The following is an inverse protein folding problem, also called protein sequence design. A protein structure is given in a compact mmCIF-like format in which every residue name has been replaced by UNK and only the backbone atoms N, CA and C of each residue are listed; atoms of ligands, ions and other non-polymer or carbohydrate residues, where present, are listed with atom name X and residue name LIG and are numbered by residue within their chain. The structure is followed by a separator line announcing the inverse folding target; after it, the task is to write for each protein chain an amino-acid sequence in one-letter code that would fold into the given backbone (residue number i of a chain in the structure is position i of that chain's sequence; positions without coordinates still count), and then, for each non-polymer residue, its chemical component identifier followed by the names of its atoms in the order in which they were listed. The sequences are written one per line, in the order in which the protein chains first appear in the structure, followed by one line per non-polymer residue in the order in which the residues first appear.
data_IF_720925096493
#
_entry.id   IF_720925096493
#
_cell.length_a   1.000
_cell.length_b   1.000
_cell.length_c   1.000
_cell.angle_alpha   90.00
_cell.angle_beta   90.00
_cell.angle_gamma   90.00
#
_symmetry.space_group_name_H-M   'P 1'
#
loop_
_entity.id
_entity.type
_entity.pdbx_description
1 polymer ?
#
# COMPACT_ATOMS: atom_id res chain seq x y z
N UNK A 1 52.56 49.87 -27.55
CA UNK A 1 51.94 51.52 -27.44
C UNK A 1 51.53 51.51 -26.26
N UNK A 2 51.78 52.37 -25.38
CA UNK A 2 51.72 53.03 -24.05
C UNK A 2 50.60 54.14 -24.62
N UNK A 3 49.38 54.34 -23.52
CA UNK A 3 50.01 55.45 -22.35
C UNK A 3 49.85 54.70 -20.92
N UNK A 4 50.13 54.66 -20.23
CA UNK A 4 50.30 56.13 -18.69
C UNK A 4 49.03 55.97 -17.91
N UNK A 5 49.13 56.76 -16.78
CA UNK A 5 50.22 57.09 -15.85
C UNK A 5 49.53 57.76 -14.63
N UNK A 6 50.16 57.53 -13.52
CA UNK A 6 49.92 58.33 -12.09
C UNK A 6 49.43 57.51 -10.89
N UNK A 7 49.92 56.94 -9.74
CA UNK A 7 50.90 57.06 -8.25
C UNK A 7 50.35 58.34 -7.30
N UNK A 8 50.43 58.72 -6.05
CA UNK A 8 51.63 57.38 -5.84
C UNK A 8 51.41 57.32 -3.84
N UNK A 9 52.41 56.89 -3.12
CA UNK A 9 52.32 56.74 -1.98
C UNK A 9 51.59 56.03 -0.63
N UNK A 10 52.21 55.36 0.62
CA UNK A 10 53.44 55.32 0.51
C UNK A 10 53.90 53.93 1.54
N UNK A 11 54.81 53.17 1.67
CA UNK A 11 55.78 52.05 2.70
C UNK A 11 54.74 51.31 3.97
N UNK A 12 55.56 50.29 3.31
CA UNK A 12 56.53 49.39 4.17
C UNK A 12 56.87 48.35 3.57
N UNK A 13 57.89 47.27 3.52
CA UNK A 13 58.75 46.84 4.03
C UNK A 13 58.53 45.62 5.04
N UNK A 14 57.96 44.39 4.65
CA UNK A 14 58.45 43.00 5.31
C UNK A 14 58.38 41.46 4.75
N UNK A 15 59.04 40.68 4.40
CA UNK A 15 58.97 39.49 4.59
C UNK A 15 57.91 38.27 4.08
N UNK A 16 57.94 37.85 3.49
CA UNK A 16 57.93 35.91 3.42
C UNK A 16 56.54 35.43 3.79
N UNK A 17 56.01 34.80 3.15
CA UNK A 17 55.80 33.37 3.47
C UNK A 17 54.92 33.11 2.15
N UNK A 18 55.22 31.96 1.61
CA UNK A 18 54.36 30.78 0.89
C UNK A 18 53.76 30.21 1.00
N UNK A 19 52.24 30.08 0.34
CA UNK A 19 51.31 28.84 0.31
C UNK A 19 50.93 28.66 -0.94
N UNK A 20 51.27 27.78 -1.38
CA UNK A 20 50.61 27.15 -2.85
C UNK A 20 50.50 26.35 -2.34
N UNK A 21 49.42 25.05 -1.58
CA UNK A 21 49.28 23.59 -1.78
C UNK A 21 48.23 23.90 -0.94
N UNK A 22 47.48 24.36 -1.28
CA UNK A 22 45.87 23.43 -1.09
C UNK A 22 44.43 22.57 -1.82
N UNK A 23 44.76 23.38 -3.62
CA UNK A 23 44.14 22.64 -4.37
C UNK A 23 44.10 21.43 -3.94
N UNK A 24 45.13 20.85 -4.13
CA UNK A 24 45.69 19.01 -4.52
C UNK A 24 44.90 17.84 -3.57
N UNK A 25 44.96 18.40 -2.29
CA UNK A 25 44.80 17.82 -1.44
C UNK A 25 43.23 17.24 -1.23
N UNK A 26 42.61 18.36 -1.88
CA UNK A 26 40.94 18.27 -1.74
C UNK A 26 40.69 17.12 -2.85
N UNK A 27 40.97 16.99 -3.84
CA UNK A 27 40.43 16.12 -5.27
C UNK A 27 41.46 14.66 -4.53
N UNK A 28 42.01 14.76 -3.95
CA UNK A 28 42.94 12.98 -3.48
C UNK A 28 42.05 12.55 -2.82
N UNK A 29 41.53 13.87 -1.77
CA UNK A 29 40.28 12.97 -0.37
C UNK A 29 39.12 12.67 -1.09
N UNK A 30 38.71 13.04 -2.04
CA UNK A 30 37.16 12.67 -3.03
C UNK A 30 37.47 11.21 -3.81
N UNK A 31 38.44 11.23 -4.37
CA UNK A 31 38.89 10.02 -4.79
C UNK A 31 38.98 9.03 -4.21
N UNK A 32 40.08 9.28 -2.89
CA UNK A 32 39.74 7.67 -1.96
C UNK A 32 38.75 7.60 -1.22
N UNK A 33 37.91 8.62 -0.81
CA UNK A 33 36.49 8.37 -0.25
C UNK A 33 35.39 7.57 -1.52
N UNK A 34 35.41 7.91 -2.79
CA UNK A 34 34.66 6.93 -4.08
C UNK A 34 35.30 5.60 -4.24
N UNK A 35 36.38 5.42 -4.00
CA UNK A 35 37.48 4.39 -3.86
C UNK A 35 36.83 3.04 -2.45
N UNK A 36 36.91 4.10 -1.19
CA UNK A 36 36.03 3.12 -0.17
C UNK A 36 34.51 2.47 -0.30
N UNK A 37 34.27 3.56 -1.09
CA UNK A 37 32.76 3.62 -0.90
C UNK A 37 32.73 2.24 -1.97
N UNK A 38 33.34 1.77 -3.17
CA UNK A 38 33.24 1.22 -3.45
C UNK A 38 33.66 -0.16 -3.50
N UNK A 39 34.91 -0.31 -2.36
CA UNK A 39 35.45 -1.52 -2.34
C UNK A 39 34.21 -2.00 -1.42
N UNK A 40 33.54 -1.35 -0.06
CA UNK A 40 32.45 -1.77 0.48
C UNK A 40 31.54 -2.52 0.00
N UNK A 41 30.68 -2.07 -1.27
CA UNK A 41 29.76 -2.49 -2.16
C UNK A 41 29.97 -3.84 -2.75
N UNK A 42 32.05 -4.06 -3.28
CA UNK A 42 32.47 -5.34 -3.43
C UNK A 42 31.61 -6.61 -2.50
N UNK A 43 32.40 -5.89 -0.94
CA UNK A 43 32.55 -6.79 0.19
C UNK A 43 30.69 -7.07 0.28
N UNK A 44 29.68 -6.18 0.57
CA UNK A 44 28.32 -6.37 0.51
C UNK A 44 27.68 -7.80 -0.60
N UNK A 45 28.32 -7.69 -2.13
CA UNK A 45 27.96 -8.43 -2.85
C UNK A 45 28.39 -9.83 -2.72
N UNK A 46 29.68 -9.82 -2.46
CA UNK A 46 29.95 -10.93 -2.25
C UNK A 46 29.29 -11.79 -1.09
N UNK A 47 28.87 -11.51 0.15
CA UNK A 47 28.08 -11.69 1.26
C UNK A 47 27.07 -12.08 0.85
N UNK A 48 26.08 -11.75 -0.03
CA UNK A 48 24.50 -11.64 -0.95
C UNK A 48 24.88 -13.48 -1.27
N UNK A 49 26.23 -13.69 -2.11
CA UNK A 49 26.36 -14.81 -3.32
C UNK A 49 26.85 -15.96 -2.47
N UNK A 50 27.36 -16.24 -0.82
CA UNK A 50 27.66 -16.74 0.08
C UNK A 50 26.30 -17.77 0.57
N UNK A 51 25.07 -16.76 0.40
CA UNK A 51 23.85 -17.55 1.17
C UNK A 51 23.01 -17.89 -0.30
N UNK A 52 23.37 -18.65 -1.09
CA UNK A 52 22.30 -19.25 -2.33
C UNK A 52 23.20 -20.20 -2.61
N UNK A 53 24.39 -20.88 -1.60
CA UNK A 53 25.05 -22.12 -2.37
C UNK A 53 25.22 -23.27 -1.26
N UNK A 54 23.54 -23.50 -0.85
CA UNK A 54 23.16 -24.72 -0.53
C UNK A 54 22.09 -25.07 -0.48
N UNK A 55 21.37 -25.44 -1.87
CA UNK A 55 19.97 -26.31 -2.08
C UNK A 55 20.09 -26.51 -3.90
N UNK A 56 20.80 -26.76 -4.27
CA UNK A 56 20.58 -27.67 -5.40
C UNK A 56 20.87 -29.15 -5.40
N UNK A 57 20.04 -29.59 -4.91
CA UNK A 57 19.80 -31.28 -4.56
C UNK A 57 19.11 -31.64 -5.74
N UNK A 58 19.48 -32.32 -6.45
CA UNK A 58 18.86 -32.99 -7.82
C UNK A 58 17.55 -33.82 -7.26
N UNK A 59 16.71 -33.64 -8.55
CA UNK A 59 15.56 -34.48 -8.34
C UNK A 59 15.82 -35.72 -8.45
N UNK A 60 15.81 -37.16 -7.88
CA UNK A 60 15.86 -38.12 -8.24
C UNK A 60 14.82 -38.84 -7.56
N UNK A 61 14.07 -39.65 -7.63
CA UNK A 61 13.07 -40.30 -7.07
C UNK A 61 13.58 -41.10 -5.76
N UNK A 62 12.76 -40.74 -4.87
CA UNK A 62 12.81 -41.64 -3.64
C UNK A 62 11.75 -41.40 -2.64
N UNK A 63 11.42 -42.48 -2.09
CA UNK A 63 9.75 -42.33 -1.28
C UNK A 63 9.60 -41.24 -0.17
N UNK A 64 8.79 -40.33 -0.57
CA UNK A 64 8.02 -39.53 0.52
C UNK A 64 8.21 -39.84 1.96
N UNK A 65 9.50 -39.37 2.78
CA UNK A 65 9.25 -39.84 4.12
C UNK A 65 9.12 -38.36 4.94
N UNK A 66 7.87 -38.61 5.51
CA UNK A 66 7.14 -38.08 6.30
C UNK A 66 8.33 -36.95 7.57
N UNK A 67 8.35 -36.05 7.29
CA UNK A 67 9.18 -35.12 8.36
C UNK A 67 8.23 -34.60 8.94
N UNK A 68 7.81 -35.54 10.03
CA UNK A 68 7.47 -34.84 11.41
C UNK A 68 8.38 -33.85 12.34
N UNK A 69 7.96 -32.44 11.70
CA UNK A 69 8.39 -31.65 13.08
C UNK A 69 7.38 -31.16 13.78
N UNK A 70 7.78 -32.13 15.31
CA UNK A 70 7.08 -31.17 16.74
C UNK A 70 8.33 -30.28 16.91
N UNK A 71 7.51 -28.94 17.16
CA UNK A 71 8.64 -27.87 17.71
C UNK A 71 7.53 -26.40 17.85
N UNK A 72 7.99 -26.41 19.22
CA UNK A 72 7.69 -25.37 19.90
C UNK A 72 6.52 -24.92 20.21
N UNK A 73 5.68 -25.04 19.54
CA UNK A 73 4.09 -24.54 19.42
C UNK A 73 2.79 -25.50 20.08
N UNK A 74 3.02 -26.18 20.26
CA UNK A 74 2.06 -27.41 19.83
C UNK A 74 1.00 -27.37 18.92
N UNK A 75 1.59 -27.28 17.94
CA UNK A 75 0.19 -27.06 16.45
C UNK A 75 0.60 -27.84 15.72
N UNK A 76 0.14 -29.19 15.25
CA UNK A 76 0.36 -30.12 14.16
C UNK A 76 0.20 -28.96 12.71
N UNK A 77 2.17 -28.81 12.15
CA UNK A 77 1.54 -28.07 10.82
C UNK A 77 1.11 -28.71 9.71
N UNK A 78 1.80 -29.78 9.71
CA UNK A 78 0.51 -31.17 8.59
C UNK A 78 -0.65 -31.15 8.79
N UNK A 79 -1.16 -31.30 10.02
CA UNK A 79 -2.31 -31.64 10.20
C UNK A 79 -3.45 -30.54 10.28
N UNK A 80 -2.68 -29.08 10.32
CA UNK A 80 -3.76 -27.69 10.42
C UNK A 80 -3.66 -27.23 8.66
N UNK A 81 -2.15 -27.33 7.76
CA UNK A 81 -2.22 -27.55 6.77
C UNK A 81 -2.84 -27.96 5.65
N UNK A 82 -3.13 -29.14 5.95
CA UNK A 82 -4.23 -30.07 5.19
C UNK A 82 -5.70 -29.88 5.37
N UNK A 83 -6.13 -29.26 6.04
CA UNK A 83 -7.26 -28.54 5.87
C UNK A 83 -7.19 -27.20 5.40
N UNK A 84 -6.53 -26.48 4.42
CA UNK A 84 -6.54 -25.11 4.21
C UNK A 84 -6.40 -25.47 2.38
N UNK A 85 -7.01 -24.66 1.76
CA UNK A 85 -7.01 -24.76 0.08
C UNK A 85 -5.91 -24.87 -0.62
N UNK A 86 -4.76 -24.25 0.25
CA UNK A 86 -3.31 -24.20 -0.22
C UNK A 86 -1.87 -24.86 0.81
N UNK A 87 -2.10 -26.27 0.75
CA UNK A 87 -1.21 -27.15 1.85
C UNK A 87 0.37 -26.54 1.57
N UNK A 88 0.38 -26.03 0.45
CA UNK A 88 2.00 -25.94 0.36
C UNK A 88 2.59 -24.08 0.91
N UNK A 89 1.39 -23.42 0.58
CA UNK A 89 1.42 -22.30 0.57
C UNK A 89 1.49 -21.85 2.49
N UNK A 90 0.86 -22.87 3.14
CA UNK A 90 0.48 -23.03 4.29
C UNK A 90 1.60 -22.97 5.21
N UNK A 91 2.14 -24.61 4.71
CA UNK A 91 3.65 -25.02 4.93
C UNK A 91 5.13 -23.93 4.83
N UNK A 92 5.19 -23.43 3.79
CA UNK A 92 5.81 -22.54 3.79
C UNK A 92 4.99 -21.42 4.60
N UNK A 93 4.43 -20.61 4.48
CA UNK A 93 4.24 -19.48 5.61
C UNK A 93 4.81 -19.80 7.17
N UNK A 94 4.26 -21.34 7.91
CA UNK A 94 3.99 -21.71 9.31
C UNK A 94 5.67 -22.44 9.46
N UNK A 95 6.46 -22.43 8.35
CA UNK A 95 8.38 -22.88 8.51
C UNK A 95 8.71 -21.49 8.09
N UNK A 96 8.75 -20.73 8.56
CA UNK A 96 9.35 -19.51 8.40
C UNK A 96 9.28 -19.11 9.64
N UNK A 97 10.86 -18.17 9.37
CA UNK A 97 11.41 -17.45 10.20
C UNK A 97 10.20 -16.51 11.57
N UNK A 98 9.55 -15.91 10.59
CA UNK A 98 8.19 -15.25 11.11
C UNK A 98 7.22 -16.23 11.98
N UNK A 99 6.89 -17.10 11.82
CA UNK A 99 6.52 -18.16 12.84
C UNK A 99 6.94 -19.03 13.67
N UNK A 100 8.04 -18.59 14.10
CA UNK A 100 9.01 -18.97 14.66
C UNK A 100 8.62 -17.94 15.87
N UNK A 101 8.70 -16.70 15.59
CA UNK A 101 8.27 -15.68 16.42
C UNK A 101 6.64 -15.81 16.84
N UNK A 102 5.55 -16.14 16.27
CA UNK A 102 4.34 -15.90 16.13
C UNK A 102 4.12 -17.81 16.87
N UNK A 103 3.37 -17.36 18.43
CA UNK A 103 2.67 -18.97 18.64
C UNK A 103 1.60 -18.74 18.22
N UNK A 104 0.75 -18.26 17.25
CA UNK A 104 -0.26 -18.55 16.37
C UNK A 104 0.04 -18.49 15.18
N UNK A 105 -0.89 -19.78 14.88
CA UNK A 105 -0.83 -19.93 12.88
C UNK A 105 -1.11 -19.06 12.37
N UNK A 106 -2.14 -18.16 12.70
CA UNK A 106 -3.00 -17.19 11.76
C UNK A 106 -2.02 -16.04 11.68
N UNK A 107 -1.57 -15.88 13.12
CA UNK A 107 -0.81 -13.96 12.67
C UNK A 107 0.61 -14.57 12.25
N UNK A 108 1.05 -15.69 12.41
CA UNK A 108 2.22 -16.54 11.22
C UNK A 108 2.12 -16.28 9.96
N UNK A 109 1.31 -16.59 9.50
CA UNK A 109 0.69 -16.83 7.98
C UNK A 109 0.10 -15.44 7.54
N UNK A 110 -0.17 -14.29 8.28
CA UNK A 110 -0.27 -13.13 8.18
C UNK A 110 0.73 -12.12 7.87
N UNK A 111 1.77 -12.57 8.75
CA UNK A 111 3.13 -11.66 8.61
C UNK A 111 3.95 -12.19 7.68
N UNK A 112 3.76 -13.29 7.15
CA UNK A 112 4.05 -13.95 5.97
C UNK A 112 3.76 -13.35 4.84
N UNK A 113 2.51 -13.04 4.83
CA UNK A 113 1.55 -12.65 3.30
C UNK A 113 2.08 -10.93 3.71
N UNK A 114 1.74 -10.37 4.82
CA UNK A 114 3.02 -9.03 4.85
C UNK A 114 4.06 -8.75 4.22
N UNK A 115 5.28 -9.62 4.40
CA UNK A 115 6.35 -9.67 4.33
C UNK A 115 6.36 -10.09 2.34
N UNK A 116 5.78 -10.92 1.81
CA UNK A 116 5.24 -11.51 0.75
C UNK A 116 4.83 -9.77 -0.50
N UNK A 117 3.73 -9.38 0.18
CA UNK A 117 2.73 -8.19 -0.07
C UNK A 117 3.96 -6.99 -0.35
N UNK A 118 5.04 -6.86 0.45
CA UNK A 118 6.07 -5.77 0.62
C UNK A 118 7.44 -6.40 -0.70
N UNK A 119 7.55 -7.54 -0.69
CA UNK A 119 8.39 -7.72 -1.97
C UNK A 119 7.66 -7.70 -3.37
N UNK A 120 6.40 -7.69 -3.45
CA UNK A 120 5.73 -7.65 -4.77
C UNK A 120 5.80 -6.14 -5.39
N UNK A 121 5.25 -5.47 -4.31
CA UNK A 121 5.19 -4.00 -4.06
C UNK A 121 6.59 -3.18 -4.67
N UNK A 122 7.33 -3.63 -4.08
CA UNK A 122 9.44 -2.69 -4.21
C UNK A 122 9.22 -3.66 -5.88
N UNK A 123 9.38 -4.72 -6.45
CA UNK A 123 9.57 -4.78 -7.84
C UNK A 123 8.07 -4.18 -8.49
N UNK A 124 6.63 -4.09 -8.26
CA UNK A 124 5.91 -3.20 -9.04
C UNK A 124 6.63 -2.07 -9.21
N UNK A 125 7.01 -1.31 -8.08
CA UNK A 125 7.37 0.16 -8.29
C UNK A 125 8.85 -0.10 -8.83
N UNK A 126 9.53 -0.54 -9.16
CA UNK A 126 11.08 -0.31 -9.64
C UNK A 126 10.74 0.03 -11.33
N UNK A 127 9.97 -1.59 -11.53
CA UNK A 127 9.32 -1.67 -12.76
C UNK A 127 8.67 -0.37 -13.38
N UNK A 128 7.54 0.24 -13.21
CA UNK A 128 7.02 1.53 -13.32
C UNK A 128 8.01 2.78 -13.10
N UNK A 129 8.90 2.53 -11.83
CA UNK A 129 9.75 3.55 -11.96
C UNK A 129 10.65 3.94 -13.58
N UNK A 130 10.63 2.47 -13.92
CA UNK A 130 12.01 2.49 -14.99
C UNK A 130 11.23 3.06 -16.36
N UNK A 131 9.72 3.03 -16.06
CA UNK A 131 9.23 3.51 -17.78
C UNK A 131 8.95 4.98 -17.48
N UNK A 132 9.14 5.57 -16.44
CA UNK A 132 8.66 7.22 -15.93
C UNK A 132 9.57 7.83 -17.72
N UNK A 133 10.51 7.57 -18.45
CA UNK A 133 11.33 7.79 -19.19
C UNK A 133 10.11 8.40 -20.37
N UNK A 134 9.38 9.24 -20.60
CA UNK A 134 9.12 9.87 -21.72
C UNK A 134 7.25 9.84 -21.95
N UNK A 135 6.76 11.17 -21.89
CA UNK A 135 4.99 11.43 -21.90
C UNK A 135 4.15 10.89 -20.65
N UNK A 136 3.25 12.15 -20.88
CA UNK A 136 1.96 12.15 -20.14
C UNK A 136 1.03 10.92 -20.30
N UNK A 137 1.45 9.75 -20.00
CA UNK A 137 0.86 8.38 -20.27
C UNK A 137 -0.58 8.14 -19.25
N UNK A 138 -1.05 7.35 -19.45
CA UNK A 138 -2.45 6.86 -18.53
C UNK A 138 -1.86 6.16 -17.54
N UNK A 139 -1.67 5.89 -15.90
CA UNK A 139 -0.94 5.28 -15.27
C UNK A 139 -1.06 3.74 -15.59
N UNK A 140 0.25 3.16 -15.72
CA UNK A 140 0.22 1.88 -16.36
C UNK A 140 -0.64 0.75 -14.98
N UNK A 141 -0.91 -0.30 -15.90
CA UNK A 141 -1.51 -1.36 -14.99
C UNK A 141 -0.29 -1.85 -13.76
N UNK A 142 1.02 -1.44 -13.86
CA UNK A 142 1.87 -1.44 -12.90
C UNK A 142 1.95 -1.01 -11.49
N UNK A 143 1.66 0.62 -12.08
CA UNK A 143 1.35 1.54 -10.98
C UNK A 143 0.02 0.91 -10.39
N UNK A 144 -0.99 0.64 -11.05
CA UNK A 144 -1.93 0.16 -9.99
C UNK A 144 -1.98 -0.76 -9.31
N UNK A 145 -1.13 -1.94 -9.31
CA UNK A 145 -0.63 -2.89 -8.69
C UNK A 145 -0.33 -2.93 -7.97
N UNK A 146 0.77 -1.98 -8.10
CA UNK A 146 1.87 -1.29 -7.16
C UNK A 146 1.16 -0.45 -5.70
N UNK A 147 -0.24 0.28 -6.02
CA UNK A 147 -1.16 0.94 -5.44
C UNK A 147 -1.89 -0.20 -4.25
N UNK A 148 -2.32 -1.04 -5.05
CA UNK A 148 -3.13 -2.38 -4.87
C UNK A 148 -2.32 -3.11 -3.54
N UNK A 149 -1.47 -3.29 -4.02
CA UNK A 149 -0.32 -4.26 -3.12
C UNK A 149 -0.05 -3.07 -1.76
N UNK A 150 0.25 -1.70 -1.83
CA UNK A 150 0.24 -1.15 -0.19
C UNK A 150 -1.15 -1.47 0.25
N UNK A 151 -2.21 -1.31 -0.44
CA UNK A 151 -3.60 -1.34 -0.16
C UNK A 151 -3.74 -2.33 0.75
N UNK A 152 -3.13 -3.46 0.12
CA UNK A 152 -3.22 -4.84 1.10
C UNK A 152 -1.99 -5.11 2.00
N UNK A 153 -0.73 -4.54 1.58
CA UNK A 153 -0.19 -4.95 2.65
C UNK A 153 -0.71 -4.19 4.02
N UNK A 154 -1.14 -3.13 4.27
CA UNK A 154 -2.14 -2.66 4.92
C UNK A 154 -3.10 -2.74 5.93
N UNK A 155 -4.16 -3.58 4.86
CA UNK A 155 -5.23 -4.55 5.11
C UNK A 155 -4.60 -5.92 6.25
N UNK A 156 -3.81 -6.37 5.58
CA UNK A 156 -3.08 -7.02 6.47
C UNK A 156 -2.40 -6.72 7.58
N UNK A 157 -2.03 -6.05 7.80
CA UNK A 157 -1.53 -5.30 9.41
C UNK A 157 -3.16 -4.71 10.06
N UNK A 158 -3.93 -4.86 9.23
CA UNK A 158 -5.47 -4.55 9.91
C UNK A 158 -6.11 -5.42 10.51
N UNK A 159 -5.84 -7.43 9.71
CA UNK A 159 -6.27 -8.06 9.89
C UNK A 159 -5.42 -8.37 10.97
N UNK A 160 -4.35 -8.24 11.46
CA UNK A 160 -3.44 -8.98 12.30
C UNK A 160 -4.06 -8.68 13.43
N UNK A 161 -4.04 -7.02 13.11
CA UNK A 161 -4.78 -5.98 14.66
C UNK A 161 -5.83 -6.54 14.99
N UNK A 162 -6.85 -7.00 14.18
CA UNK A 162 -8.59 -7.78 14.44
C UNK A 162 -8.16 -8.76 15.08
N UNK A 163 -6.67 -9.51 15.21
CA UNK A 163 -6.72 -10.41 15.58
C UNK A 163 -7.65 -11.70 15.11
N UNK A 164 -8.42 -12.24 16.57
CA UNK A 164 -9.62 -13.22 16.37
C UNK A 164 -11.27 -12.54 15.97
N UNK A 165 -11.22 -11.09 15.54
CA UNK A 165 -12.36 -10.65 15.23
C UNK A 165 -12.89 -11.18 14.22
N UNK A 166 -13.94 -10.68 13.70
CA UNK A 166 -14.85 -10.71 12.16
C UNK A 166 -14.26 -9.89 11.54
N UNK A 167 -13.76 -8.76 11.71
CA UNK A 167 -12.76 -7.63 10.72
C UNK A 167 -11.63 -8.40 9.75
N UNK A 168 -10.80 -9.51 10.57
CA UNK A 168 -9.74 -9.93 10.37
C UNK A 168 -10.36 -10.48 9.00
N UNK A 169 -11.25 -11.49 9.06
CA UNK A 169 -12.24 -11.89 7.44
C UNK A 169 -12.07 -10.76 6.52
N UNK A 170 -12.99 -9.82 7.06
CA UNK A 170 -13.21 -8.38 6.21
C UNK A 170 -11.93 -8.30 5.44
N UNK A 171 -11.29 -7.64 6.53
CA UNK A 171 -9.75 -7.37 5.68
C UNK A 171 -8.83 -8.22 4.62
N UNK A 172 -8.99 -9.67 5.20
CA UNK A 172 -8.14 -10.57 4.36
C UNK A 172 -8.83 -10.72 2.81
N UNK A 173 -10.11 -10.70 3.42
CA UNK A 173 -11.03 -10.89 1.82
C UNK A 173 -10.66 -9.70 0.70
N UNK A 174 -10.78 -8.08 1.69
CA UNK A 174 -10.20 -7.16 0.68
C UNK A 174 -8.93 -7.25 0.14
N UNK A 175 -8.09 -7.84 1.05
CA UNK A 175 -6.47 -8.03 0.41
C UNK A 175 -6.30 -9.18 -1.07
N UNK A 176 -7.45 -10.03 -0.68
CA UNK A 176 -7.20 -10.92 -1.85
C UNK A 176 -8.15 -10.18 -3.07
N UNK A 177 -9.21 -9.64 -3.09
CA UNK A 177 -9.59 -8.29 -3.96
C UNK A 177 -9.06 -7.68 -4.81
N UNK A 178 -7.72 -7.23 -3.60
CA UNK A 178 -6.83 -6.22 -4.38
C UNK A 178 -6.18 -6.94 -5.30
N UNK A 179 -5.39 -8.28 -4.78
CA UNK A 179 -4.74 -9.28 -5.83
C UNK A 179 -5.36 -9.38 -7.12
N UNK A 180 -6.57 -9.73 -7.06
CA UNK A 180 -7.45 -10.10 -8.51
C UNK A 180 -8.02 -9.02 -9.44
N UNK A 181 -7.66 -7.72 -8.85
CA UNK A 181 -7.42 -6.62 -9.80
C UNK A 181 -6.04 -6.04 -9.61
N UNK A 182 -5.12 -6.43 -8.96
CA UNK A 182 -3.67 -5.87 -9.85
C UNK A 182 -3.72 -7.15 -10.51
N UNK A 183 -4.12 -8.13 -10.48
CA UNK A 183 -3.67 -8.90 -12.11
C UNK A 183 -4.36 -9.08 -13.10
N UNK A 184 -5.80 -8.06 -13.03
CA UNK A 184 -6.36 -7.57 -14.35
C UNK A 184 -5.73 -6.47 -14.89
N UNK A 185 -5.34 -5.20 -13.55
CA UNK A 185 -4.14 -3.91 -14.32
C UNK A 185 -3.66 -4.79 -15.35
N UNK A 186 -2.83 -5.52 -14.89
CA UNK A 186 -1.22 -6.33 -15.57
C UNK A 186 -1.46 -6.78 -16.46
N UNK A 187 -2.56 -7.48 -17.11
CA UNK A 187 -3.22 -7.89 -17.78
C UNK A 187 -3.95 -6.55 -18.84
N UNK A 188 -3.82 -5.75 -18.49
CA UNK A 188 -4.11 -4.44 -19.62
C UNK A 188 -2.70 -3.86 -20.06
N UNK A 189 -1.70 -4.07 -20.18
CA UNK A 189 -0.27 -3.95 -20.29
C UNK A 189 0.12 -4.84 -21.12
N UNK A 190 1.12 -4.64 -22.16
CA UNK A 190 2.03 -5.52 -22.91
C UNK A 190 2.85 -6.29 -22.24
N UNK A 191 2.80 -7.83 -22.31
CA UNK A 191 3.49 -8.49 -21.75
C UNK A 191 5.25 -8.39 -21.87
N UNK A 192 5.98 -8.60 -20.85
CA UNK A 192 7.15 -8.53 -20.57
C UNK A 192 7.57 -9.18 -19.29
N UNK A 193 8.92 -9.25 -19.09
CA UNK A 193 9.41 -10.53 -17.92
C UNK A 193 8.99 -9.62 -16.89
N UNK A 194 9.37 -8.66 -16.75
CA UNK A 194 9.27 -7.74 -15.28
C UNK A 194 7.39 -7.64 -14.91
N UNK A 195 6.39 -7.65 -16.13
CA UNK A 195 5.06 -8.06 -15.69
C UNK A 195 4.64 -9.54 -15.19
N UNK A 196 5.31 -10.56 -15.61
CA UNK A 196 5.42 -11.74 -15.24
C UNK A 196 5.69 -12.27 -14.04
N UNK A 197 6.99 -11.62 -13.84
CA UNK A 197 7.65 -11.57 -12.47
C UNK A 197 6.85 -10.76 -11.81
N UNK A 198 6.49 -9.98 -11.83
CA UNK A 198 4.73 -9.45 -10.52
C UNK A 198 3.48 -10.25 -10.75
N UNK A 199 2.90 -10.54 -11.86
CA UNK A 199 1.93 -11.45 -11.77
C UNK A 199 2.34 -12.65 -11.15
N UNK A 200 3.50 -13.60 -10.98
CA UNK A 200 3.84 -14.48 -10.55
C UNK A 200 3.65 -14.15 -8.17
N UNK A 201 4.07 -13.36 -8.26
CA UNK A 201 3.82 -12.72 -6.63
C UNK A 201 2.81 -12.78 -6.14
N UNK A 202 2.19 -11.89 -7.45
CA UNK A 202 0.24 -11.43 -6.52
C UNK A 202 -0.06 -12.52 -6.22
N UNK A 203 -0.29 -13.66 -7.43
CA UNK A 203 -0.71 -15.42 -7.52
C UNK A 203 -0.35 -15.49 -6.27
N UNK A 204 0.88 -15.99 -6.00
CA UNK A 204 1.66 -16.68 -4.90
C UNK A 204 1.12 -15.91 -3.39
N UNK A 205 0.76 -14.51 -3.52
CA UNK A 205 0.28 -13.73 -2.23
C UNK A 205 -1.30 -13.66 -1.79
N UNK A 206 -1.99 -14.64 -2.89
CA UNK A 206 -3.09 -14.71 -2.92
C UNK A 206 -2.84 -16.29 -2.42
N UNK A 207 -2.43 -16.59 -2.83
CA UNK A 207 -2.71 -18.35 -1.81
C UNK A 207 -2.28 -17.87 -0.05
N UNK A 208 -1.00 -17.42 0.07
CA UNK A 208 -0.65 -16.49 1.57
C UNK A 208 -1.95 -16.23 2.50
N UNK A 209 -2.45 -15.30 1.45
CA UNK A 209 -3.93 -14.74 1.94
C UNK A 209 -4.96 -15.34 2.29
N UNK A 210 -5.25 -16.72 1.28
CA UNK A 210 -6.21 -17.29 1.07
C UNK A 210 -5.72 -18.62 2.58
N UNK A 211 -4.80 -18.71 2.78
CA UNK A 211 -4.06 -19.72 4.15
C UNK A 211 -4.91 -18.81 5.21
N UNK A 212 -4.09 -17.97 5.18
CA UNK A 212 -4.18 -16.83 6.11
C UNK A 212 -5.97 -16.85 6.88
N UNK A 213 -6.37 -16.79 5.76
CA UNK A 213 -8.03 -16.37 5.87
C UNK A 213 -8.85 -18.13 6.63
N UNK A 214 -8.14 -19.10 5.44
CA UNK A 214 -8.70 -20.83 6.36
C UNK A 214 -8.10 -20.55 7.62
N UNK A 215 -6.98 -20.29 8.36
CA UNK A 215 -5.98 -20.94 9.59
C UNK A 215 -7.22 -19.98 10.27
N UNK A 216 -8.05 -18.73 10.09
CA UNK A 216 -8.47 -17.79 10.87
C UNK A 216 -9.90 -18.61 11.08
N UNK A 217 -10.48 -18.91 10.19
CA UNK A 217 -11.87 -19.58 10.02
C UNK A 217 -11.48 -21.05 11.07
N UNK A 218 -10.11 -22.21 10.68
CA UNK A 218 -10.16 -23.16 11.11
C UNK A 218 -9.96 -22.76 12.84
N UNK A 219 -8.84 -22.02 13.21
CA UNK A 219 -8.86 -21.83 14.18
C UNK A 219 -10.32 -20.98 15.48
N UNK A 220 -11.00 -20.51 14.85
CA UNK A 220 -12.25 -20.24 15.25
C UNK A 220 -13.82 -20.98 15.37
N UNK A 221 -13.41 -22.55 15.26
CA UNK A 221 -13.78 -23.70 15.28
C UNK A 221 -14.76 -23.46 13.83
N UNK A 222 -14.54 -22.85 13.17
CA UNK A 222 -15.93 -22.91 11.86
C UNK A 222 -14.77 -24.17 10.89
N UNK A 223 -15.34 -24.93 10.75
CA UNK A 223 -15.12 -26.41 9.18
C UNK A 223 -14.75 -24.73 8.02
N UNK A 224 -13.95 -25.08 7.21
CA UNK A 224 -14.09 -24.58 6.04
C UNK A 224 -15.06 -24.40 5.23
N UNK A 225 -16.09 -24.26 5.77
CA UNK A 225 -17.80 -24.01 5.02
C UNK A 225 -17.72 -23.03 4.61
N UNK A 226 -18.29 -22.92 3.22
CA UNK A 226 -18.76 -21.79 2.67
C UNK A 226 -19.97 -21.25 3.42
N UNK A 227 -20.00 -19.46 3.84
CA UNK A 227 -20.36 -19.04 4.50
C UNK A 227 -21.97 -19.00 4.57
N UNK A 228 -22.97 -19.79 5.75
CA UNK A 228 -24.06 -19.76 5.41
C UNK A 228 -25.07 -18.79 4.58
N UNK A 229 -25.73 -19.00 4.12
CA UNK A 229 -26.66 -18.02 2.99
C UNK A 229 -27.04 -17.26 4.28
N UNK A 230 -26.73 -16.20 4.99
CA UNK A 230 -27.14 -15.45 5.97
C UNK A 230 -28.69 -14.74 5.08
N UNK A 231 -29.63 -15.44 5.06
CA UNK A 231 -30.95 -15.11 5.13
C UNK A 231 -30.98 -13.96 6.29
N UNK A 232 -31.33 -13.00 5.84
CA UNK A 232 -31.35 -12.24 7.40
C UNK A 232 -32.76 -12.31 7.61
N UNK A 233 -32.80 -12.58 8.82
CA UNK A 233 -34.02 -12.62 9.66
C UNK A 233 -34.62 -11.23 9.93
N UNK A 234 -35.28 -11.30 9.45
CA UNK A 234 -35.86 -9.66 8.95
C UNK A 234 -37.11 -9.44 10.32
N UNK A 235 -36.40 -9.36 11.54
CA UNK A 235 -36.88 -8.83 12.59
C UNK A 235 -38.24 -7.25 12.06
N UNK A 236 -39.06 -7.98 11.24
CA UNK A 236 -39.73 -7.21 10.86
C UNK A 236 -40.75 -6.37 11.84
N UNK A 237 -39.84 -4.79 12.44
CA UNK A 237 -40.95 -3.50 12.60
C UNK A 237 -41.20 -2.89 11.52
N UNK A 238 -42.04 -2.14 11.12
CA UNK A 238 -41.99 -1.42 10.17
C UNK A 238 -42.16 0.00 11.13
N UNK A 239 -40.31 0.67 11.35
CA UNK A 239 -40.86 1.93 11.43
C UNK A 239 -39.92 2.84 10.46
N UNK A 240 -39.87 3.76 9.66
CA UNK A 240 -38.69 4.41 8.91
C UNK A 240 -37.68 4.55 9.67
N UNK A 241 -36.60 4.22 8.62
CA UNK A 241 -35.09 4.78 8.49
C UNK A 241 -34.17 4.06 9.91
N UNK A 242 -34.56 2.64 10.33
CA UNK A 242 -33.57 2.21 11.17
C UNK A 242 -31.82 2.48 10.00
N UNK A 243 -30.99 2.88 10.65
CA UNK A 243 -29.49 2.45 10.23
C UNK A 243 -29.20 1.20 11.13
N UNK A 244 -28.41 0.49 10.31
CA UNK A 244 -27.61 -0.60 11.09
C UNK A 244 -26.68 -0.41 11.87
N UNK A 245 -26.45 -1.37 12.85
CA UNK A 245 -26.07 -1.29 14.34
C UNK A 245 -24.56 -0.95 13.93
N UNK A 246 -23.54 -0.82 12.80
CA UNK A 246 -22.32 -0.95 12.55
C UNK A 246 -22.72 0.63 12.29
N UNK A 247 -23.57 1.42 12.02
CA UNK A 247 -23.00 2.78 11.80
C UNK A 247 -23.94 3.31 13.54
N UNK A 248 -22.92 4.16 13.74
CA UNK A 248 -22.78 4.82 15.13
C UNK A 248 -23.72 5.36 15.46
N UNK A 249 -24.17 6.34 16.39
CA UNK A 249 -25.43 7.50 16.86
C UNK A 249 -24.45 8.62 16.57
N UNK A 250 -23.39 8.93 16.58
CA UNK A 250 -22.67 10.37 16.20
C UNK A 250 -23.46 9.69 14.46
N UNK A 251 -22.48 8.99 13.59
CA UNK A 251 -22.70 8.95 12.18
C UNK A 251 -24.46 9.13 11.84
N UNK A 252 -25.00 8.10 12.23
CA UNK A 252 -26.52 8.54 12.61
C UNK A 252 -26.63 9.29 12.08
N UNK A 253 -26.59 10.35 13.72
CA UNK A 253 -27.31 11.55 13.70
C UNK A 253 -26.69 12.87 12.59
N UNK A 254 -25.58 12.60 12.43
CA UNK A 254 -24.98 13.30 10.98
C UNK A 254 -25.64 12.29 9.50
N UNK A 255 -25.89 11.82 9.20
CA UNK A 255 -26.73 11.55 7.82
C UNK A 255 -27.92 11.81 8.44
N UNK A 256 -28.23 12.06 9.05
CA UNK A 256 -30.18 12.08 9.55
C UNK A 256 -30.21 13.79 9.84
N UNK A 257 -29.23 14.80 9.77
CA UNK A 257 -28.86 16.03 10.04
C UNK A 257 -29.27 16.88 8.32
N UNK A 258 -30.03 17.82 8.26
CA UNK A 258 -30.15 18.54 6.71
C UNK A 258 -28.67 19.26 6.51
N UNK A 259 -28.33 19.28 5.49
CA UNK A 259 -27.15 19.55 4.83
C UNK A 259 -26.82 21.67 5.72
N UNK A 260 -27.53 22.11 6.39
CA UNK A 260 -27.36 23.19 6.98
C UNK A 260 -27.31 23.33 7.99
N UNK A 261 -27.63 21.99 9.25
CA UNK A 261 -27.04 21.93 10.10
C UNK A 261 -25.65 21.38 11.14
N UNK A 262 -25.05 21.13 9.83
CA UNK A 262 -23.33 21.39 9.46
C UNK A 262 -22.39 21.56 9.41
N UNK A 263 -21.43 21.71 10.21
CA UNK A 263 -20.32 22.82 10.12
C UNK A 263 -19.32 21.92 9.26
N UNK A 264 -19.17 22.04 8.08
CA UNK A 264 -18.21 21.76 7.11
C UNK A 264 -16.83 22.05 7.28
N UNK A 265 -15.69 21.07 7.08
CA UNK A 265 -13.94 21.65 7.33
C UNK A 265 -13.70 22.19 6.30
N UNK A 266 -14.10 21.85 5.00
CA UNK A 266 -13.95 22.57 3.43
C UNK A 266 -15.29 22.65 2.85
N UNK A 267 -15.52 24.07 1.80
CA UNK A 267 -16.98 24.12 0.79
C UNK A 267 -15.91 23.87 -0.28
N UNK A 268 -16.39 23.23 -1.31
CA UNK A 268 -16.02 22.97 -2.72
C UNK A 268 -17.22 23.93 -3.52
N UNK A 269 -16.81 24.55 -4.18
CA UNK A 269 -17.67 25.44 -5.34
C UNK A 269 -17.05 25.94 -6.51
N UNK A 270 -17.45 25.54 -7.62
CA UNK A 270 -17.13 25.96 -9.24
C UNK A 270 -16.99 27.71 -8.83
N UNK A 271 -17.69 28.21 -8.71
CA UNK A 271 -17.76 29.77 -8.45
C UNK A 271 -16.95 30.86 -8.03
N UNK A 272 -16.42 29.85 -6.69
CA UNK A 272 -15.58 30.08 -5.58
C UNK A 272 -15.47 31.17 -4.69
N UNK A 273 -17.30 30.44 -4.90
CA UNK A 273 -18.02 31.13 -2.99
C UNK A 273 -17.56 29.92 -1.92
N UNK A 274 -16.99 28.55 -2.27
CA UNK A 274 -16.53 27.98 -1.39
C UNK A 274 -15.32 28.39 -1.17
N UNK A 275 -14.07 27.47 -0.04
CA UNK A 275 -13.12 27.39 -0.07
C UNK A 275 -12.02 26.70 -0.81
N UNK A 276 -12.58 25.70 -1.38
CA UNK A 276 -12.21 25.15 -2.44
C UNK A 276 -12.51 25.03 -4.11
N UNK A 277 -11.81 25.13 -5.28
CA UNK A 277 -12.65 25.04 -6.89
C UNK A 277 -12.69 23.48 -7.23
N UNK A 278 -11.53 22.99 -6.88
CA UNK A 278 -11.59 21.41 -7.17
C UNK A 278 -11.71 20.48 -5.25
N UNK A 279 -12.22 18.82 -5.88
CA UNK A 279 -12.78 18.39 -4.87
C UNK A 279 -11.74 17.54 -3.90
N UNK A 280 -10.85 17.51 -5.18
CA UNK A 280 -9.12 16.63 -4.69
C UNK A 280 -7.92 17.52 -3.91
N UNK A 281 -8.30 18.83 -4.12
CA UNK A 281 -7.85 20.02 -3.64
C UNK A 281 -8.11 20.05 -1.94
N UNK A 282 -9.27 19.95 -2.12
CA UNK A 282 -9.97 19.99 -0.77
C UNK A 282 -9.90 18.64 0.00
N UNK A 283 -9.79 17.71 -0.21
CA UNK A 283 -9.43 16.15 0.56
C UNK A 283 -7.92 16.56 0.81
N UNK A 284 -7.11 16.65 -0.01
CA UNK A 284 -5.86 17.13 0.24
C UNK A 284 -5.49 18.33 1.39
N UNK A 285 -6.10 18.85 1.97
CA UNK A 285 -6.26 20.21 2.26
C UNK A 285 -6.75 19.31 3.76
N UNK A 286 -8.02 18.73 3.97
CA UNK A 286 -8.57 18.17 5.02
C UNK A 286 -7.66 17.42 5.95
N UNK A 287 -7.16 16.20 4.68
CA UNK A 287 -6.03 15.69 5.09
C UNK A 287 -4.93 15.49 5.45
N UNK A 288 -4.30 16.78 5.42
CA UNK A 288 -2.81 16.90 5.25
C UNK A 288 -2.17 17.28 6.62
N UNK A 289 -2.87 17.11 7.83
CA UNK A 289 -2.36 16.90 9.21
C UNK A 289 -3.03 15.48 10.01
N UNK A 290 -3.57 14.32 9.27
CA UNK A 290 -4.17 13.29 9.47
C UNK A 290 -3.84 12.49 8.73
N UNK A 291 -2.92 12.72 7.73
CA UNK A 291 -2.20 11.52 7.01
C UNK A 291 -1.53 10.33 7.58
N UNK A 292 -1.95 9.30 7.73
CA UNK A 292 -1.82 8.06 8.58
C UNK A 292 -0.55 7.34 8.28
N UNK A 293 0.53 7.07 9.29
CA UNK A 293 1.58 6.93 9.43
C UNK A 293 1.60 5.58 8.44
N UNK A 294 2.67 5.39 7.60
CA UNK A 294 2.94 4.01 6.71
C UNK A 294 2.45 2.70 7.36
N UNK A 295 1.67 1.65 7.43
CA UNK A 295 1.34 1.03 8.44
C UNK A 295 0.44 1.02 9.76
N UNK A 296 -0.12 1.74 9.58
CA UNK A 296 -0.96 2.37 10.83
C UNK A 296 -2.54 1.65 10.98
N UNK A 297 -2.82 0.66 11.48
CA UNK A 297 -4.27 0.22 11.68
C UNK A 297 -5.03 0.93 12.70
N UNK A 298 -4.65 1.36 14.01
CA UNK A 298 -5.34 2.30 14.96
C UNK A 298 -5.44 3.72 14.25
N UNK A 299 -5.03 4.59 13.23
CA UNK A 299 -5.76 6.13 12.93
C UNK A 299 -7.01 6.35 12.19
N UNK A 300 -7.76 5.44 12.36
CA UNK A 300 -9.11 5.79 12.06
C UNK A 300 -10.33 5.70 13.27
N UNK A 301 -9.66 4.83 14.05
CA UNK A 301 -11.08 4.65 15.73
C UNK A 301 -10.78 5.77 16.29
N UNK A 302 -11.39 6.83 16.23
CA UNK A 302 -12.07 7.87 16.90
C UNK A 302 -11.38 9.43 15.97
N UNK A 303 -11.31 9.18 15.11
CA UNK A 303 -10.43 10.05 14.38
C UNK A 303 -12.12 10.78 13.95
N UNK A 304 -11.69 11.99 13.85
CA UNK A 304 -13.06 12.72 13.40
C UNK A 304 -13.55 13.29 12.25
N UNK A 305 -14.47 12.74 11.65
CA UNK A 305 -14.82 12.63 10.42
C UNK A 305 -14.87 14.05 9.49
N UNK A 306 -13.87 14.09 8.62
CA UNK A 306 -13.55 15.42 7.39
C UNK A 306 -14.78 15.30 6.40
N UNK A 307 -15.85 16.27 7.08
CA UNK A 307 -16.66 16.76 5.93
C UNK A 307 -16.81 17.93 5.44
N UNK A 308 -16.58 17.34 3.85
CA UNK A 308 -16.44 18.29 2.67
C UNK A 308 -18.06 18.58 2.28
N UNK A 309 -18.16 19.39 2.10
CA UNK A 309 -19.51 20.29 1.25
C UNK A 309 -18.91 20.77 -0.13
N UNK A 310 -19.88 20.04 -1.24
CA UNK A 310 -19.60 20.27 -2.72
C UNK A 310 -20.88 20.90 -2.69
N UNK A 311 -20.91 22.28 -3.33
CA UNK A 311 -22.09 22.61 -4.31
C UNK A 311 -22.49 22.19 -5.02
N UNK A 312 -23.95 22.61 -5.68
CA UNK A 312 -24.62 22.07 -7.21
C UNK A 312 -23.46 22.53 -7.83
N UNK A 313 -23.40 21.65 -8.90
CA UNK A 313 -21.96 21.85 -9.83
C UNK A 313 -22.17 20.29 -10.05
N UNK A 314 -21.75 20.46 -11.96
CA UNK A 314 -20.84 19.59 -12.50
C UNK A 314 -19.59 19.60 -12.30
N UNK A 315 -18.88 18.95 -11.54
CA UNK A 315 -17.24 18.61 -11.28
C UNK A 315 -16.56 17.61 -12.40
N UNK A 316 -15.80 18.27 -13.67
CA UNK A 316 -15.01 17.59 -14.34
C UNK A 316 -13.70 16.81 -13.44
N UNK A 317 -13.72 16.05 -12.73
CA UNK A 317 -12.64 15.65 -12.20
C UNK A 317 -12.31 14.41 -11.83
N UNK A 318 -11.52 13.61 -12.16
CA UNK A 318 -11.22 12.30 -11.20
C UNK A 318 -10.47 12.34 -9.68
N UNK A 319 -11.39 12.29 -8.69
CA UNK A 319 -10.93 12.11 -7.18
C UNK A 319 -10.26 10.68 -6.43
N UNK A 320 -9.28 11.16 -6.53
CA UNK A 320 -8.40 9.84 -6.00
C UNK A 320 -8.40 9.93 -4.36
N UNK A 321 -8.57 8.93 -3.68
CA UNK A 321 -8.94 9.21 -1.93
C UNK A 321 -8.18 7.88 -1.76
N UNK A 322 -6.91 8.18 -1.45
CA UNK A 322 -5.44 6.88 -1.12
C UNK A 322 -5.97 6.61 0.33
N UNK A 323 -5.06 5.64 0.77
CA UNK A 323 -5.42 4.87 1.81
C UNK A 323 -4.94 5.66 3.44
N UNK A 324 -4.15 6.77 2.78
CA UNK A 324 -3.50 7.19 3.54
C UNK A 324 -4.69 8.54 4.17
N UNK A 325 -5.68 9.10 3.62
CA UNK A 325 -6.79 10.27 3.21
C UNK A 325 -8.06 9.03 4.22
N UNK A 326 -7.67 9.41 5.23
CA UNK A 326 -9.23 8.37 6.18
C UNK A 326 -10.17 9.55 6.70
N UNK A 327 -11.36 8.92 6.64
CA UNK A 327 -12.35 9.56 7.16
C UNK A 327 -13.16 10.69 6.42
N UNK A 328 -12.88 10.84 5.18
CA UNK A 328 -13.71 11.87 4.63
C UNK A 328 -14.71 11.53 4.01
N UNK A 329 -15.89 12.49 3.88
CA UNK A 329 -17.14 12.41 3.71
C UNK A 329 -17.44 13.47 2.65
N UNK A 330 -17.97 13.23 1.77
CA UNK A 330 -18.22 14.25 0.62
C UNK A 330 -19.60 14.19 0.88
N UNK A 331 -20.42 15.64 0.90
CA UNK A 331 -21.68 15.75 1.26
C UNK A 331 -22.43 16.97 0.08
N UNK A 332 -22.97 16.93 -0.81
CA UNK A 332 -23.75 17.36 -1.68
C UNK A 332 -24.98 18.26 -1.60
N UNK A 333 -25.21 19.25 -2.49
CA UNK A 333 -26.51 19.74 -2.57
C UNK A 333 -28.28 18.56 -2.57
N UNK A 334 -27.67 17.65 -3.20
CA UNK A 334 -28.79 16.67 -3.48
C UNK A 334 -28.19 15.58 -4.60
N UNK A 335 -29.09 14.42 -4.72
CA UNK A 335 -29.15 13.60 -6.27
C UNK A 335 -29.45 14.66 -7.38
N UNK A 336 -28.52 14.81 -8.32
CA UNK A 336 -28.72 15.40 -9.93
C UNK A 336 -28.05 17.11 -9.85
N UNK A 337 -28.12 17.51 -8.38
CA UNK A 337 -27.51 18.69 -8.11
C UNK A 337 -26.17 18.65 -8.19
N UNK A 338 -25.51 18.11 -7.07
CA UNK A 338 -24.08 17.99 -7.50
C UNK A 338 -23.73 16.75 -7.81
N UNK A 339 -22.96 17.15 -9.13
CA UNK A 339 -22.50 15.48 -10.11
C UNK A 339 -21.12 15.80 -10.18
N UNK A 340 -20.75 14.90 -10.04
CA UNK A 340 -19.27 14.27 -10.03
C UNK A 340 -18.87 13.44 -11.50
N UNK A 341 -18.20 14.00 -12.20
CA UNK A 341 -17.98 13.50 -13.79
C UNK A 341 -16.38 13.40 -14.09
N UNK A 342 -16.04 11.88 -14.32
CA UNK A 342 -14.96 11.82 -15.27
C UNK A 342 -14.81 11.02 -16.30
N UNK A 343 -14.12 11.43 -17.37
CA UNK A 343 -13.82 10.96 -18.65
C UNK A 343 -13.18 9.80 -19.18
N UNK A 344 -12.16 8.91 -18.41
CA UNK A 344 -11.54 8.18 -18.16
C UNK A 344 -12.12 6.98 -18.34
N UNK A 345 -11.37 5.99 -19.42
CA UNK A 345 -12.51 4.65 -20.23
C UNK A 345 -11.06 3.57 -20.59
N UNK A 346 -11.20 2.41 -20.25
CA UNK A 346 -10.45 1.38 -20.97
C UNK A 346 -10.41 1.70 -22.17
N UNK A 347 -11.57 2.62 -23.17
CA UNK A 347 -11.38 2.15 -24.62
C UNK A 347 -10.24 3.65 -25.08
N UNK A 348 -9.82 4.23 -23.97
CA UNK A 348 -9.27 5.34 -23.89
C UNK A 348 -7.60 4.88 -23.10
N UNK A 349 -7.69 3.77 -23.27
CA UNK A 349 -6.24 3.10 -22.18
C UNK A 349 -6.09 3.34 -20.64
N UNK A 350 -6.87 3.72 -20.15
CA UNK A 350 -7.13 3.29 -18.92
C UNK A 350 -7.41 2.17 -18.42
N UNK A 351 -6.92 1.49 -17.39
CA UNK A 351 -7.24 0.35 -17.12
C UNK A 351 -8.65 0.47 -16.22
N UNK A 352 -9.39 -0.27 -15.95
CA UNK A 352 -10.62 -0.49 -15.22
C UNK A 352 -10.47 -0.06 -13.50
N UNK A 353 -9.21 -0.07 -12.91
CA UNK A 353 -8.76 0.44 -11.54
C UNK A 353 -8.65 2.57 -11.70
N UNK A 354 -7.79 2.68 -12.73
CA UNK A 354 -7.60 3.80 -12.90
C UNK A 354 -9.10 5.01 -13.48
N UNK A 355 -9.94 4.41 -14.37
CA UNK A 355 -10.75 5.13 -14.68
C UNK A 355 -12.39 4.99 -13.76
N UNK A 356 -12.31 4.61 -12.58
CA UNK A 356 -12.85 5.39 -11.66
C UNK A 356 -13.14 6.85 -11.37
N UNK A 357 -14.08 7.81 -10.90
CA UNK A 357 -14.48 8.92 -11.15
C UNK A 357 -14.30 9.16 -9.32
N UNK A 358 -14.54 8.41 -8.67
CA UNK A 358 -14.40 8.32 -7.22
C UNK A 358 -13.85 7.16 -6.56
N UNK A 359 -12.91 6.93 -6.34
CA UNK A 359 -11.68 5.70 -6.06
C UNK A 359 -10.78 6.24 -4.96
N UNK A 360 -10.25 4.54 -4.48
CA UNK A 360 -9.24 4.81 -3.83
C UNK A 360 -7.99 4.52 -4.23
#
# INVERSE_FOLDING_TARGET
RCPCTYRPNALLLATMGMHGGTCWRRRTQEAVAVVLALATLGAVAAAVEQLQHETTSKVAGGNAADVSWTEASGVNVTAICSSTPYPGACRMALSSSASRAAKDPFAASVQFAMARAASARVLARNLSSSRRSRAVLPPSGMDDCAELLDISHGQLGDALAAGSSHDATTWLSAALTNQGTCADSLDAVPASSGREGVRQRVGALAEFIGTALALHAILKGGSATPPPSATPTQSSTPSNRAFPSWVSDHDRKLLESAAGGMTPDAVVALDGSGTHRRIGEAIAAVTAAAMAPVGSSKAGVGAARKVIYVKAGRYEETVRISRRQRNVMLMGDGKGKTVIVGHRSAADGYTTYASATVGT
#
